data_IF_565373255570
#
_entry.id   IF_565373255570
#
_cell.length_a   1.000
_cell.length_b   1.000
_cell.length_c   1.000
_cell.angle_alpha   90.00
_cell.angle_beta   90.00
_cell.angle_gamma   90.00
#
_symmetry.space_group_name_H-M   'P 1'
#
loop_
_entity.id
_entity.type
_entity.pdbx_description
1 polymer ?
#
# COMPACT_ATOMS: atom_id res chain seq x y z
N UNK A 1 19.16 -11.04 -4.25
CA UNK A 1 17.66 -10.35 -3.63
C UNK A 1 17.23 -9.10 -3.25
N UNK A 2 16.39 -8.53 -4.03
CA UNK A 2 15.82 -6.93 -4.37
C UNK A 2 15.62 -6.45 -3.13
N UNK A 3 15.32 -5.76 -2.46
CA UNK A 3 14.40 -5.33 -1.32
C UNK A 3 13.91 -3.99 -1.66
N UNK A 4 12.52 -3.47 -1.68
CA UNK A 4 11.49 -2.66 -2.56
C UNK A 4 10.43 -2.66 -1.39
N UNK A 5 10.20 -1.24 -1.21
CA UNK A 5 8.93 -0.85 -0.68
C UNK A 5 8.59 -0.08 -1.31
N UNK A 6 7.02 -0.79 -1.80
CA UNK A 6 5.93 0.27 -2.75
C UNK A 6 5.06 0.78 -1.73
N UNK A 7 4.90 2.74 -1.85
CA UNK A 7 4.16 3.39 -1.37
C UNK A 7 3.22 3.70 -1.95
N UNK A 8 2.05 3.30 -2.09
CA UNK A 8 0.82 3.87 -2.80
C UNK A 8 0.06 5.37 -2.11
N UNK A 9 0.29 6.29 -2.66
CA UNK A 9 -0.31 7.65 -2.10
C UNK A 9 -1.04 8.31 -3.09
N UNK A 10 -1.41 7.51 -4.05
CA UNK A 10 -2.24 8.35 -5.41
C UNK A 10 -3.82 8.36 -4.59
N UNK A 11 -4.74 8.90 -5.08
CA UNK A 11 -6.01 8.69 -4.81
C UNK A 11 -7.09 8.09 -5.65
N UNK A 12 -7.81 7.54 -4.87
CA UNK A 12 -9.12 6.48 -6.12
C UNK A 12 -9.69 6.85 -6.93
N UNK A 13 -9.76 8.74 -6.97
CA UNK A 13 -11.26 9.08 -7.67
C UNK A 13 -9.99 10.20 -8.60
N UNK A 14 -9.49 9.70 -9.22
CA UNK A 14 -8.59 10.59 -10.78
C UNK A 14 -8.40 9.80 -12.12
N UNK A 15 -8.39 10.75 -13.09
CA UNK A 15 -8.13 9.82 -14.30
C UNK A 15 -7.25 9.15 -14.44
N UNK A 16 -6.05 9.11 -13.68
CA UNK A 16 -4.77 8.30 -13.37
C UNK A 16 -4.81 6.85 -12.36
N UNK A 17 -6.14 6.92 -11.37
CA UNK A 17 -5.87 6.47 -10.40
C UNK A 17 -6.18 5.06 -10.60
N UNK A 18 -6.71 4.20 -11.22
CA UNK A 18 -6.77 2.88 -12.03
C UNK A 18 -5.18 2.48 -12.72
N UNK A 19 -4.76 3.36 -13.42
CA UNK A 19 -2.78 3.22 -13.92
C UNK A 19 -2.63 3.15 -12.66
N UNK A 20 -2.11 3.64 -11.69
CA UNK A 20 -1.47 4.01 -11.04
C UNK A 20 -1.70 2.67 -9.44
N UNK A 21 -2.78 2.47 -9.48
CA UNK A 21 -2.79 0.93 -8.76
C UNK A 21 -2.66 -0.08 -9.40
N UNK A 22 -3.10 -0.22 -10.65
CA UNK A 22 -2.56 -1.54 -11.65
C UNK A 22 -1.02 -1.69 -11.17
N UNK A 23 -0.46 -0.20 -11.95
CA UNK A 23 0.97 -0.59 -11.80
C UNK A 23 1.65 -1.01 -10.32
N UNK A 24 1.40 -0.79 -9.23
CA UNK A 24 1.69 -0.66 -7.86
C UNK A 24 1.48 -1.79 -7.57
N UNK A 25 0.30 -2.54 -7.71
CA UNK A 25 0.18 -3.96 -7.84
C UNK A 25 1.13 -4.98 -8.31
N UNK A 26 0.90 -4.52 -9.88
CA UNK A 26 1.54 -5.39 -10.82
C UNK A 26 3.11 -5.21 -10.43
N UNK A 27 4.03 -4.70 -9.99
CA UNK A 27 5.01 -4.55 -9.51
C UNK A 27 5.60 -5.49 -8.20
N UNK A 28 4.53 -5.10 -7.37
CA UNK A 28 4.60 -6.14 -6.12
C UNK A 28 4.72 -7.41 -6.58
N UNK A 29 3.74 -7.97 -7.32
CA UNK A 29 3.69 -9.21 -8.04
C UNK A 29 4.91 -9.72 -8.57
N UNK A 30 5.43 -8.85 -9.42
CA UNK A 30 6.54 -9.16 -10.35
C UNK A 30 7.39 -9.43 -9.22
N UNK A 31 7.97 -8.37 -8.50
CA UNK A 31 8.95 -8.54 -7.20
C UNK A 31 8.91 -9.91 -6.54
N UNK A 32 7.38 -10.43 -6.08
CA UNK A 32 7.43 -11.22 -5.39
C UNK A 32 7.51 -12.73 -6.19
N UNK A 33 7.12 -12.77 -7.02
CA UNK A 33 6.95 -14.00 -7.45
C UNK A 33 8.60 -13.81 -8.41
N UNK A 34 9.76 -12.75 -8.33
CA UNK A 34 11.39 -12.99 -8.68
C UNK A 34 11.83 -13.18 -6.93
N UNK A 35 11.14 -13.49 -6.22
CA UNK A 35 11.24 -13.79 -4.84
C UNK A 35 12.33 -12.81 -4.03
N UNK A 36 11.74 -11.41 -4.37
CA UNK A 36 12.58 -10.42 -3.76
C UNK A 36 11.73 -10.40 -2.71
N UNK A 37 12.29 -9.26 -1.54
CA UNK A 37 11.75 -8.91 -0.12
C UNK A 37 10.69 -7.16 -0.69
N UNK A 38 9.49 -7.76 -1.30
CA UNK A 38 8.88 -6.50 -1.24
C UNK A 38 7.92 -6.08 -0.44
N UNK A 39 7.81 -5.04 -0.31
CA UNK A 39 6.06 -4.59 0.86
C UNK A 39 5.55 -3.75 -0.03
N UNK A 40 4.15 -3.54 0.35
CA UNK A 40 3.30 -2.68 0.18
C UNK A 40 2.69 -1.98 1.66
N UNK A 41 2.62 -0.57 1.08
CA UNK A 41 2.18 0.60 1.97
C UNK A 41 1.35 1.65 1.82
N UNK A 42 -0.01 1.83 2.02
CA UNK A 42 -0.87 2.73 1.98
C UNK A 42 -0.62 3.91 2.60
N UNK A 43 -0.37 5.11 2.31
CA UNK A 43 -0.49 6.41 3.05
C UNK A 43 -0.92 7.26 1.84
N UNK A 44 -0.61 8.70 2.70
CA UNK A 44 -1.66 10.07 1.90
C UNK A 44 -3.25 9.52 1.71
N UNK A 45 -3.97 9.79 0.80
CA UNK A 45 -4.90 9.37 -0.12
C UNK A 45 -4.93 8.13 -0.96
N UNK A 46 -3.69 7.29 -0.69
CA UNK A 46 -3.44 6.04 -1.00
C UNK A 46 -4.23 5.03 0.25
N UNK A 47 -4.30 5.59 1.47
CA UNK A 47 -5.22 4.30 2.53
C UNK A 47 -6.51 4.96 1.66
N UNK A 48 -7.03 5.38 1.04
CA UNK A 48 -8.57 4.99 0.43
C UNK A 48 -8.56 3.78 0.05
N UNK A 49 -7.43 3.46 -1.07
CA UNK A 49 -7.52 1.97 -1.65
C UNK A 49 -7.82 0.78 -0.94
N UNK A 50 -7.40 0.55 0.26
CA UNK A 50 -7.97 -0.53 1.17
C UNK A 50 -9.06 -1.05 1.38
N UNK A 51 -10.23 -0.29 1.33
CA UNK A 51 -11.26 -0.39 1.53
C UNK A 51 -11.90 -0.95 0.15
N UNK A 52 -11.29 -0.23 -1.13
CA UNK A 52 -11.78 -0.24 -2.18
C UNK A 52 -11.33 -1.92 -2.93
N UNK A 53 -10.12 -1.64 -2.70
CA UNK A 53 -9.56 -3.14 -2.76
C UNK A 53 -9.96 -4.56 -2.28
N UNK A 54 -10.49 -4.70 -1.23
CA UNK A 54 -11.11 -5.97 -0.28
C UNK A 54 -12.60 -5.46 -1.06
N UNK A 55 -13.50 -5.30 -1.58
CA UNK A 55 -14.32 -5.54 -2.53
C UNK A 55 -14.24 -6.23 -3.36
N UNK A 56 -15.36 -7.18 -3.42
CA UNK A 56 -15.20 -8.43 -4.90
C UNK A 56 -15.03 -8.37 -6.08
N UNK A 57 -15.96 -6.60 -6.11
CA UNK A 57 -16.38 -6.27 -7.68
C UNK A 57 -15.64 -5.08 -8.26
N UNK A 58 -14.62 -4.89 -7.29
CA UNK A 58 -13.46 -3.95 -7.60
C UNK A 58 -12.67 -4.64 -8.92
N UNK A 59 -12.45 -4.27 -10.12
CA UNK A 59 -11.29 -4.34 -10.82
C UNK A 59 -10.04 -5.46 -10.77
N UNK A 60 -9.74 -4.52 -9.70
CA UNK A 60 -8.04 -5.02 -8.98
C UNK A 60 -8.17 -5.81 -8.34
N UNK A 61 -9.08 -6.13 -7.47
CA UNK A 61 -9.38 -6.72 -6.57
C UNK A 61 -8.61 -8.31 -6.74
N UNK A 62 -8.78 -8.65 -7.59
CA UNK A 62 -7.71 -10.70 -8.21
C UNK A 62 -6.62 -9.64 -7.99
N UNK A 63 -6.19 -9.05 -8.12
CA UNK A 63 -4.53 -8.70 -8.39
C UNK A 63 -4.14 -8.21 -7.22
N UNK A 64 -5.05 -7.45 -6.48
CA UNK A 64 -4.32 -7.06 -4.76
C UNK A 64 -4.65 -8.51 -3.81
N UNK A 65 -5.45 -9.51 -4.04
CA UNK A 65 -5.42 -10.89 -3.65
C UNK A 65 -4.37 -11.48 -3.77
N UNK A 66 -3.20 -10.96 -4.68
CA UNK A 66 -2.19 -11.92 -5.03
C UNK A 66 -1.18 -11.54 -4.22
N UNK A 67 -1.51 -10.43 -3.56
CA UNK A 67 -0.20 -9.74 -3.07
C UNK A 67 -0.44 -8.99 -1.84
N UNK A 68 -1.75 -9.65 -1.18
CA UNK A 68 -2.15 -9.18 -0.04
C UNK A 68 -1.84 -9.77 1.14
N UNK A 69 -0.15 -10.49 0.73
CA UNK A 69 0.33 -10.84 2.24
C UNK A 69 1.96 -10.35 2.32
N UNK A 70 1.98 -9.61 1.12
CA UNK A 70 3.03 -8.13 0.92
C UNK A 70 2.67 -6.78 1.59
N UNK A 71 1.61 -6.87 1.85
CA UNK A 71 0.75 -5.44 2.41
C UNK A 71 1.31 -5.36 3.94
N UNK A 72 2.53 -4.16 3.96
CA UNK A 72 3.06 -3.82 5.25
C UNK A 72 1.90 -3.43 6.26
N UNK A 73 1.23 -2.73 5.83
CA UNK A 73 -0.06 -2.02 6.09
C UNK A 73 -0.15 -0.22 5.92
N UNK A 74 -1.20 0.39 6.94
CA UNK A 74 -1.15 1.95 5.99
C UNK A 74 -0.80 3.02 6.81
N UNK A 75 -0.47 4.22 6.69
CA UNK A 75 0.25 5.15 7.86
C UNK A 75 -1.15 5.47 8.90
N UNK A 76 -0.65 5.30 10.02
CA UNK A 76 -1.74 5.84 10.77
C UNK A 76 -2.36 7.38 10.65
N UNK A 77 -1.84 8.15 10.92
CA UNK A 77 -1.95 9.70 10.29
C UNK A 77 -3.02 9.59 9.08
N UNK A 78 -2.39 9.26 7.99
CA UNK A 78 -3.36 9.43 6.55
C UNK A 78 -4.47 8.49 6.97
N UNK A 79 -4.67 7.78 7.14
CA UNK A 79 -5.94 6.99 7.45
C UNK A 79 -6.78 7.62 8.20
N UNK A 80 -6.80 8.27 9.47
CA UNK A 80 -6.87 9.39 10.32
C UNK A 80 -7.63 10.62 9.31
N UNK A 81 -6.66 11.00 8.66
CA UNK A 81 -6.16 12.52 7.75
C UNK A 81 -7.83 12.51 7.05
N UNK A 82 -7.97 10.99 6.03
CA UNK A 82 -8.79 10.51 4.63
C UNK A 82 -10.06 9.90 5.61
N UNK A 83 -10.01 9.64 6.30
CA UNK A 83 -11.50 9.47 7.32
C UNK A 83 -11.62 8.03 6.98
N UNK A 84 -10.25 7.00 6.95
CA UNK A 84 -9.99 5.68 6.86
C UNK A 84 -9.86 4.87 7.46
N UNK A 85 -9.62 5.42 8.84
CA UNK A 85 -9.03 4.70 10.04
C UNK A 85 -10.00 3.12 10.40
N UNK A 86 -11.70 3.53 10.59
CA UNK A 86 -12.14 2.27 10.64
C UNK A 86 -12.17 1.14 9.37
N UNK A 87 -12.26 1.46 8.64
CA UNK A 87 -12.18 0.44 7.07
C UNK A 87 -10.78 -0.06 7.17
N UNK A 88 -9.56 0.99 7.70
CA UNK A 88 -8.50 -0.08 7.90
C UNK A 88 -8.64 -0.81 8.73
N UNK A 89 -8.85 -0.74 10.01
CA UNK A 89 -9.12 -1.92 10.70
C UNK A 89 -10.11 -2.73 10.09
N UNK A 90 -11.26 -2.62 10.21
CA UNK A 90 -12.32 -3.45 9.23
C UNK A 90 -11.40 -4.61 8.35
N UNK A 91 -10.82 -4.03 7.29
CA UNK A 91 -10.44 -4.63 6.67
C UNK A 91 -8.67 -5.84 7.03
N UNK A 92 -8.68 -5.57 8.22
CA UNK A 92 -7.43 -6.28 9.00
C UNK A 92 -6.42 -5.94 8.61
N UNK A 93 -5.77 -4.53 7.74
CA UNK A 93 -4.80 -3.89 7.95
C UNK A 93 -4.06 -3.37 8.53
N UNK A 94 -2.88 -3.89 9.22
CA UNK A 94 -1.81 -2.70 10.35
C UNK A 94 -1.61 -1.60 10.16
N UNK A 95 -1.59 -0.90 11.37
CA UNK A 95 -1.25 0.93 11.19
C UNK A 95 -0.15 0.87 11.51
N UNK A 96 0.58 2.03 10.71
CA UNK A 96 1.92 2.42 11.09
C UNK A 96 2.36 3.47 11.57
N UNK A 97 2.71 3.49 12.76
CA UNK A 97 2.69 4.67 13.34
C UNK A 97 4.60 4.67 13.98
N UNK A 98 5.48 4.73 13.23
CA UNK A 98 6.67 4.45 12.90
C UNK A 98 7.39 5.79 13.18
N UNK A 99 6.84 7.01 13.23
CA UNK A 99 7.45 8.05 12.91
C UNK A 99 6.18 9.07 13.79
N UNK A 100 6.23 9.40 15.24
CA UNK A 100 4.76 9.68 15.63
C UNK A 100 3.67 8.71 15.04
N UNK A 101 2.81 9.51 14.06
CA UNK A 101 1.18 8.85 14.03
C UNK A 101 1.49 8.48 12.63
N UNK A 102 3.28 8.70 11.96
CA UNK A 102 3.38 8.92 10.24
C UNK A 102 3.95 7.22 10.33
N UNK A 103 3.80 6.56 9.36
CA UNK A 103 4.77 6.33 8.74
C UNK A 103 5.97 6.22 8.65
N UNK A 104 7.00 5.61 8.66
CA UNK A 104 8.63 6.27 8.16
C UNK A 104 9.13 5.40 7.03
N UNK A 105 9.25 6.96 6.22
CA UNK A 105 10.42 6.23 5.19
C UNK A 105 11.59 6.19 5.26
N UNK A 106 12.38 7.01 6.25
CA UNK A 106 13.52 7.07 6.75
C UNK A 106 13.63 5.34 7.07
N UNK A 107 12.79 4.71 8.06
CA UNK A 107 13.06 3.15 8.66
C UNK A 107 13.04 2.48 7.21
N UNK A 108 12.24 2.81 6.11
CA UNK A 108 12.45 1.79 4.72
C UNK A 108 13.95 2.04 4.65
N UNK A 109 14.39 3.07 3.84
CA UNK A 109 15.80 3.29 3.74
C UNK A 109 16.95 2.83 4.60
N UNK A 110 16.52 3.46 5.67
CA UNK A 110 17.54 2.51 6.95
C UNK A 110 17.40 0.95 6.90
N UNK A 111 16.44 0.48 6.18
CA UNK A 111 16.48 -1.30 6.21
C UNK A 111 16.95 -2.16 5.13
N UNK A 112 17.17 -0.92 4.03
CA UNK A 112 18.21 -0.93 2.46
C UNK A 112 17.04 -1.02 1.87
N UNK A 113 15.77 -0.65 2.17
CA UNK A 113 14.66 -0.58 0.74
C UNK A 113 15.04 0.50 -0.24
N UNK A 114 14.58 0.33 -1.02
CA UNK A 114 14.34 0.95 -2.61
C UNK A 114 13.20 1.32 -2.79
N UNK A 115 12.39 2.70 -2.71
CA UNK A 115 11.09 3.37 -2.51
C UNK A 115 10.81 3.71 -3.22
N UNK A 116 9.47 3.13 -3.87
CA UNK A 116 8.94 3.45 -4.99
C UNK A 116 7.49 4.07 -4.56
N UNK A 117 6.81 5.10 -5.18
CA UNK A 117 5.92 5.58 -5.25
C UNK A 117 4.95 5.73 -6.28
N UNK A 118 3.68 5.30 -6.13
CA UNK A 118 2.74 5.26 -6.76
C UNK A 118 1.46 6.18 -6.67
#
# INVERSE_FOLDING_TARGET
MQKIAIVVLSDTESGEAMGRIVNALSAAKEYKEAGDDVNVTFSGAGTKWIAALHETSHPAHALYTEIQDRVAGACGYCAGAFGQADAVSACGVPVLEEYGTNMSFRKLTAQGYQVMTF
#
